data_IF_051105855515
#
_entry.id   IF_051105855515
#
_cell.length_a   1.000
_cell.length_b   1.000
_cell.length_c   1.000
_cell.angle_alpha   90.00
_cell.angle_beta   90.00
_cell.angle_gamma   90.00
#
_symmetry.space_group_name_H-M   'P 1'
#
loop_
_entity.id
_entity.type
_entity.pdbx_description
1 polymer ?
#
# COMPACT_ATOMS: atom_id res chain seq x y z
N UNK A 1 2.54 23.65 -24.77
CA UNK A 1 1.94 22.65 -24.02
C UNK A 1 1.64 23.32 -22.44
N UNK A 2 -0.05 23.60 -22.48
CA UNK A 2 -0.36 23.74 -21.29
C UNK A 2 -0.50 22.55 -20.21
N UNK A 3 -0.63 22.99 -18.63
CA UNK A 3 -0.40 22.45 -17.57
C UNK A 3 -1.17 20.96 -18.11
N UNK A 4 -0.62 20.00 -17.93
CA UNK A 4 -1.58 18.38 -18.10
C UNK A 4 -2.61 18.87 -17.04
N UNK A 5 -4.21 18.65 -17.11
CA UNK A 5 -4.75 18.56 -15.88
C UNK A 5 -5.19 17.17 -15.69
N UNK A 6 -3.98 16.66 -15.14
CA UNK A 6 -3.80 15.64 -13.82
C UNK A 6 -3.99 15.54 -12.37
N UNK A 7 -4.73 15.47 -11.91
CA UNK A 7 -5.16 15.90 -10.46
C UNK A 7 -5.36 13.69 -9.73
N UNK A 8 -4.89 13.76 -8.68
CA UNK A 8 -4.77 12.20 -7.90
C UNK A 8 -6.47 12.65 -7.85
N UNK A 9 -7.22 11.31 -7.70
CA UNK A 9 -8.45 11.26 -6.54
C UNK A 9 -8.56 9.62 -6.23
N UNK A 10 -9.52 9.24 -4.99
CA UNK A 10 -9.36 8.47 -4.22
C UNK A 10 -10.58 7.44 -5.53
N UNK A 11 -10.59 6.56 -5.52
CA UNK A 11 -11.21 5.76 -6.13
C UNK A 11 -11.61 4.26 -5.24
N UNK A 12 -13.27 4.05 -4.74
CA UNK A 12 -13.17 2.72 -4.19
C UNK A 12 -13.13 1.81 -5.08
N UNK A 13 -12.41 0.22 -4.61
CA UNK A 13 -12.96 -0.60 -5.34
C UNK A 13 -12.85 -2.26 -3.73
N UNK A 14 -13.66 -2.83 -4.55
CA UNK A 14 -13.64 -4.30 -3.90
C UNK A 14 -11.85 -5.05 -4.16
N UNK A 15 -11.53 -5.47 -3.08
CA UNK A 15 -10.11 -6.03 -2.96
C UNK A 15 -10.09 -7.46 -1.87
N UNK A 16 -9.31 -8.35 -2.50
CA UNK A 16 -8.82 -9.55 -1.55
C UNK A 16 -7.91 -8.71 -0.64
N UNK A 17 -7.95 -8.57 0.47
CA UNK A 17 -6.99 -7.74 1.48
C UNK A 17 -6.19 -8.60 2.47
N UNK A 18 -6.19 -10.02 1.73
CA UNK A 18 -5.04 -11.10 2.44
C UNK A 18 -4.24 -11.15 1.10
N UNK A 19 -4.74 -11.09 0.00
CA UNK A 19 -3.33 -10.55 -1.00
C UNK A 19 -3.02 -9.05 -1.01
N UNK A 20 -3.77 -8.38 -0.91
CA UNK A 20 -3.21 -6.81 -0.59
C UNK A 20 -2.25 -7.10 0.20
N UNK A 21 -2.30 -7.44 1.33
CA UNK A 21 -1.40 -7.59 2.53
C UNK A 21 -0.16 -8.44 2.25
N UNK A 22 -0.41 -9.70 1.65
CA UNK A 22 1.02 -10.34 0.86
C UNK A 22 1.77 -9.68 0.10
N UNK A 23 1.50 -8.27 -0.79
CA UNK A 23 1.71 -7.68 -1.96
C UNK A 23 2.07 -6.08 -1.46
N UNK A 24 1.64 -5.71 0.00
CA UNK A 24 2.19 -4.53 0.09
C UNK A 24 3.51 -4.08 0.76
N UNK A 25 3.92 -2.80 0.37
CA UNK A 25 5.04 -2.27 0.61
C UNK A 25 4.66 -0.99 2.04
N UNK A 26 4.67 -1.15 3.33
CA UNK A 26 4.61 0.13 4.01
C UNK A 26 5.48 1.12 3.96
N UNK A 27 5.90 2.28 3.33
CA UNK A 27 6.80 3.19 3.48
C UNK A 27 6.25 4.27 4.25
N UNK A 28 7.62 4.82 4.80
CA UNK A 28 7.38 6.16 5.51
C UNK A 28 7.82 7.29 4.23
N UNK A 29 9.18 7.40 3.69
CA UNK A 29 9.27 8.06 2.45
C UNK A 29 10.18 6.92 1.28
N UNK A 30 11.58 7.23 1.54
CA UNK A 30 12.35 6.27 0.38
C UNK A 30 12.19 4.59 0.62
N UNK A 31 11.72 4.24 2.46
CA UNK A 31 12.32 2.85 2.64
C UNK A 31 11.29 2.30 3.26
N UNK A 32 11.01 1.03 3.50
CA UNK A 32 9.70 0.93 3.58
C UNK A 32 10.23 -0.59 4.61
N UNK A 33 8.96 -1.54 5.45
CA UNK A 33 8.59 -2.68 5.62
C UNK A 33 7.76 -3.71 5.03
N UNK A 34 8.22 -4.91 4.43
CA UNK A 34 6.97 -5.58 3.90
C UNK A 34 6.14 -6.29 5.07
N UNK A 35 4.46 -5.95 4.29
CA UNK A 35 3.43 -6.04 5.27
C UNK A 35 3.52 -7.81 5.50
N UNK A 36 4.05 -8.29 4.63
CA UNK A 36 3.79 -10.22 4.72
C UNK A 36 4.84 -10.37 5.67
N UNK A 37 6.31 -10.22 5.64
CA UNK A 37 7.07 -10.68 6.24
C UNK A 37 7.35 -10.04 7.46
N UNK A 38 7.63 -8.60 7.55
CA UNK A 38 8.08 -7.40 7.74
C UNK A 38 9.83 -7.14 7.75
N UNK A 39 9.66 -7.67 6.98
CA UNK A 39 11.44 -7.44 6.63
C UNK A 39 10.98 -5.57 6.15
N UNK A 40 12.37 -5.26 6.76
CA UNK A 40 12.53 -3.60 6.67
C UNK A 40 14.14 -3.24 5.75
N UNK A 41 13.91 -1.76 5.93
CA UNK A 41 15.06 -1.03 4.48
C UNK A 41 14.92 -1.84 3.22
N UNK A 42 13.74 -1.87 2.78
CA UNK A 42 13.12 -1.84 0.93
C UNK A 42 13.13 -0.18 0.65
N UNK A 43 13.44 -0.50 -0.53
CA UNK A 43 13.57 0.86 -1.12
C UNK A 43 12.45 0.92 -2.58
N UNK A 44 11.29 1.21 -2.16
CA UNK A 44 10.44 1.31 -3.29
C UNK A 44 11.08 1.19 -5.19
N UNK A 45 12.17 2.53 -4.73
CA UNK A 45 12.12 2.44 -6.17
C UNK A 45 13.29 1.37 -6.59
N UNK A 46 14.01 0.37 -6.36
CA UNK A 46 14.41 -0.60 -6.61
C UNK A 46 14.48 -2.02 -6.19
N UNK A 47 13.00 -1.84 -5.03
CA UNK A 47 12.87 -3.17 -4.96
C UNK A 47 11.73 -3.67 -5.26
N UNK A 48 11.91 -4.16 -6.47
CA UNK A 48 10.00 -4.97 -7.23
C UNK A 48 9.82 -5.90 -5.91
N UNK A 49 11.00 -6.79 -5.46
CA UNK A 49 9.91 -7.72 -5.01
C UNK A 49 10.82 -7.61 -3.04
N UNK A 50 10.50 -8.19 -2.41
CA UNK A 50 10.92 -8.42 -0.74
C UNK A 50 12.18 -9.51 -0.90
N UNK A 51 13.33 -8.64 -0.44
CA UNK A 51 14.35 -9.60 -0.07
C UNK A 51 14.32 -10.79 1.00
N UNK A 52 13.26 -10.48 2.11
CA UNK A 52 13.23 -11.48 2.94
C UNK A 52 11.99 -12.74 2.14
N UNK A 53 10.90 -12.28 2.12
CA UNK A 53 9.78 -13.60 1.41
C UNK A 53 9.71 -14.12 -0.12
N UNK A 54 10.01 -12.80 -0.77
CA UNK A 54 10.32 -12.80 -1.96
C UNK A 54 8.76 -12.57 -3.06
N UNK A 55 8.13 -12.11 -2.15
CA UNK A 55 6.73 -11.48 -2.90
C UNK A 55 7.38 -10.50 -3.86
N UNK A 56 6.17 -10.10 -4.67
CA UNK A 56 6.52 -9.39 -5.57
C UNK A 56 5.29 -7.55 -5.04
N UNK A 57 6.07 -6.56 -5.01
CA UNK A 57 4.87 -5.75 -4.39
C UNK A 57 4.34 -4.85 -5.88
N UNK A 58 2.75 -5.09 -5.40
CA UNK A 58 2.07 -4.45 -6.22
C UNK A 58 1.39 -3.43 -5.60
N UNK A 59 0.99 -2.98 -4.22
CA UNK A 59 0.87 -2.04 -3.61
C UNK A 59 1.69 -1.67 -2.47
N UNK A 60 1.88 -0.56 -2.51
CA UNK A 60 2.41 0.58 -1.41
C UNK A 60 1.30 1.57 -0.38
N UNK A 61 1.63 1.56 0.75
CA UNK A 61 0.83 2.86 1.59
C UNK A 61 2.31 2.97 2.40
N UNK A 62 1.85 4.64 2.41
CA UNK A 62 2.65 5.53 3.22
C UNK A 62 2.02 5.63 4.34
N UNK A 63 3.02 6.24 5.71
CA UNK A 63 3.19 6.65 6.94
C UNK A 63 2.61 8.22 7.41
N UNK A 64 2.90 8.75 6.09
CA UNK A 64 2.65 10.17 6.01
C UNK A 64 1.03 10.62 6.24
N UNK A 65 0.80 11.65 6.57
CA UNK A 65 -0.44 11.96 7.15
C UNK A 65 0.26 13.07 6.49
N UNK A 66 0.96 13.95 5.35
CA UNK A 66 0.61 15.31 4.66
C UNK A 66 0.24 14.95 3.64
N UNK A 67 -0.91 15.16 2.70
CA UNK A 67 -1.27 15.00 1.30
C UNK A 67 -0.23 15.44 0.23
N UNK A 68 0.46 16.65 0.91
CA UNK A 68 1.25 16.98 -0.23
C UNK A 68 2.36 16.24 -0.56
N UNK A 69 3.32 15.49 0.56
CA UNK A 69 3.96 14.04 0.80
C UNK A 69 3.58 13.36 -0.11
N UNK A 70 2.49 12.62 0.38
CA UNK A 70 1.85 11.67 -0.56
C UNK A 70 1.66 11.95 -1.78
N UNK A 71 1.58 13.47 -2.47
CA UNK A 71 1.79 13.48 -3.76
C UNK A 71 2.84 13.70 -4.71
N UNK A 72 4.47 13.94 -3.92
CA UNK A 72 5.35 13.31 -4.01
C UNK A 72 5.77 12.57 -4.38
N UNK A 73 5.38 11.12 -3.38
CA UNK A 73 5.47 9.62 -4.17
C UNK A 73 4.68 9.42 -4.98
N UNK A 74 3.85 9.87 -5.17
CA UNK A 74 2.91 9.72 -6.52
C UNK A 74 3.68 10.06 -7.65
N UNK A 75 4.12 11.28 -7.52
CA UNK A 75 4.73 11.97 -8.57
C UNK A 75 6.16 10.97 -9.22
N UNK A 76 6.99 10.95 -8.06
CA UNK A 76 7.88 9.73 -7.86
C UNK A 76 7.39 8.40 -8.68
N UNK A 77 6.68 7.38 -8.30
CA UNK A 77 5.80 6.39 -8.53
C UNK A 77 5.85 6.42 -10.39
N UNK A 78 5.15 7.58 -11.05
CA UNK A 78 4.81 8.10 -12.55
C UNK A 78 6.36 8.33 -13.18
N UNK A 79 6.98 8.88 -12.14
CA UNK A 79 7.98 9.62 -12.85
C UNK A 79 9.38 8.30 -13.18
N UNK A 80 9.44 7.08 -12.42
CA UNK A 80 10.03 6.08 -12.72
C UNK A 80 9.51 4.57 -12.79
N UNK A 81 8.09 5.08 -13.54
CA UNK A 81 7.45 4.36 -14.44
C UNK A 81 7.37 3.00 -13.40
N UNK A 82 6.78 3.08 -12.21
CA UNK A 82 6.70 1.90 -11.67
C UNK A 82 5.14 1.38 -11.59
N UNK A 83 5.07 0.04 -11.27
CA UNK A 83 3.80 -0.75 -11.31
C UNK A 83 3.30 -0.97 -9.90
N UNK A 84 2.98 0.01 -9.00
CA UNK A 84 2.24 0.41 -7.97
C UNK A 84 1.10 0.64 -7.84
N UNK A 85 0.11 0.85 -7.47
CA UNK A 85 -0.99 0.97 -6.65
C UNK A 85 -0.23 1.88 -5.31
N UNK A 86 -0.51 3.16 -5.42
CA UNK A 86 -0.73 3.35 -3.55
C UNK A 86 -2.29 3.36 -2.94
N UNK A 87 -2.24 3.12 -2.11
CA UNK A 87 -3.54 2.72 -1.30
C UNK A 87 -3.13 3.22 -0.09
N UNK A 88 -4.61 3.92 0.29
CA UNK A 88 -4.33 5.18 1.22
C UNK A 88 -4.68 4.10 2.69
N UNK A 89 -3.38 4.28 4.04
CA UNK A 89 -2.92 3.53 4.54
C UNK A 89 -4.32 3.21 5.67
N UNK A 90 -5.68 4.80 5.97
CA UNK A 90 -6.42 4.48 6.89
C UNK A 90 -7.32 3.79 6.08
N UNK A 91 -7.75 3.45 4.98
CA UNK A 91 -8.51 2.12 4.13
C UNK A 91 -8.24 1.44 4.44
N UNK A 92 -6.68 0.79 4.35
CA UNK A 92 -6.32 -0.38 4.71
C UNK A 92 -6.57 -0.82 6.15
N UNK A 93 -6.04 -0.31 7.39
CA UNK A 93 -6.25 0.11 8.66
C UNK A 93 -7.71 -0.44 8.94
N UNK A 94 -8.67 0.68 8.45
CA UNK A 94 -10.20 0.07 8.79
C UNK A 94 -10.58 -1.44 7.90
N UNK A 95 -10.73 -1.51 6.85
CA UNK A 95 -10.43 -2.40 5.91
C UNK A 95 -10.37 -3.89 6.63
N UNK A 96 -8.98 -3.43 6.92
CA UNK A 96 -8.51 -4.91 7.86
C UNK A 96 -9.01 -5.11 9.07
N UNK A 97 -9.35 -3.65 9.85
CA UNK A 97 -9.97 -4.08 11.33
C UNK A 97 -11.57 -4.66 11.10
N UNK A 98 -11.94 -4.02 10.55
CA UNK A 98 -13.55 -4.67 10.10
C UNK A 98 -13.83 -6.12 9.67
N UNK A 99 -12.79 -6.38 9.14
CA UNK A 99 -12.68 -8.02 8.33
C UNK A 99 -12.08 -8.76 10.00
N UNK A 100 -11.65 -8.45 10.66
CA UNK A 100 -11.04 -9.17 11.98
C UNK A 100 -11.97 -8.90 12.52
N UNK A 101 -12.83 -8.04 12.98
CA UNK A 101 -13.81 -7.25 13.52
C UNK A 101 -15.39 -8.78 13.59
N UNK A 102 -15.82 -8.99 12.00
CA UNK A 102 -16.57 -9.47 11.69
C UNK A 102 -15.81 -11.66 11.99
N UNK A 103 -14.45 -11.49 12.05
CA UNK A 103 -14.33 -12.64 12.45
C UNK A 103 -14.24 -13.37 13.79
N UNK A 104 -14.13 -12.12 14.86
CA UNK A 104 -14.14 -12.58 16.40
C UNK A 104 -15.63 -12.62 16.67
N UNK A 105 -17.10 -12.31 15.98
CA UNK A 105 -18.41 -12.89 16.54
C UNK A 105 -18.65 -14.05 15.31
N UNK A 106 -18.33 -14.73 14.88
CA UNK A 106 -18.41 -16.18 14.59
C UNK A 106 -18.78 -16.96 15.76
N UNK A 107 -19.49 -16.94 16.49
CA UNK A 107 -20.02 -17.73 17.42
C UNK A 107 -19.09 -19.43 17.12
N UNK A 108 -18.82 -19.96 18.01
CA UNK A 108 -18.62 -21.77 17.63
C UNK A 108 -19.57 -22.10 18.05
N UNK A 109 -20.88 -22.11 16.98
CA UNK A 109 -21.71 -23.37 16.88
C UNK A 109 -22.15 -24.53 16.13
N UNK A 110 -21.87 -25.14 16.80
CA UNK A 110 -22.52 -26.68 16.36
C UNK A 110 -21.91 -27.74 17.66
#
# INVERSE_FOLDING_TARGET
>A
MGPENKHSVRVWQEIDLDNMKKHLLLIDDLYGTCAACKQIGLNYLKDSKCSGCGTDFKYLATRLRDAAETGKILARIKKEGLSLTLVDRDDYEKALAQANIGGLFKSPDS
#
